data_IF_409435766699
#
_entry.id   IF_409435766699
#
_cell.length_a   1.000
_cell.length_b   1.000
_cell.length_c   1.000
_cell.angle_alpha   90.00
_cell.angle_beta   90.00
_cell.angle_gamma   90.00
#
_symmetry.space_group_name_H-M   'P 1'
#
loop_
_entity.id
_entity.type
_entity.pdbx_description
1 polymer ?
#
# COMPACT_ATOMS: atom_id res chain seq x y z
N UNK A 1 -10.84 14.68 2.01
CA UNK A 1 -11.65 14.75 0.72
C UNK A 1 -10.93 15.48 0.00
N UNK A 2 -10.50 15.08 -1.73
CA UNK A 2 -9.96 16.23 -2.61
C UNK A 2 -10.54 17.07 -2.57
N UNK A 3 -10.50 18.41 -2.46
CA UNK A 3 -11.21 20.09 -2.47
C UNK A 3 -11.96 20.42 -3.58
N UNK A 4 -12.20 19.56 -4.76
CA UNK A 4 -12.69 19.87 -5.65
C UNK A 4 -13.81 18.93 -6.15
N UNK A 5 -15.10 18.53 -4.98
CA UNK A 5 -16.46 17.85 -5.88
C UNK A 5 -17.16 18.96 -6.42
N UNK A 6 -16.63 18.80 -7.91
CA UNK A 6 -17.41 20.06 -8.90
C UNK A 6 -18.38 19.57 -9.09
N UNK A 7 -19.29 18.56 -8.79
CA UNK A 7 -20.84 17.91 -8.81
C UNK A 7 -21.37 17.30 -7.75
N UNK A 8 -22.53 18.15 -7.53
CA UNK A 8 -23.13 18.71 -6.48
C UNK A 8 -24.48 16.98 -6.65
N UNK A 9 -24.46 15.79 -5.95
CA UNK A 9 -25.11 14.73 -5.93
C UNK A 9 -25.75 14.84 -4.12
N UNK A 10 -26.97 14.11 -4.94
CA UNK A 10 -28.03 13.87 -3.88
C UNK A 10 -27.80 13.65 -2.86
N UNK A 11 -26.74 12.38 -2.22
CA UNK A 11 -26.27 10.82 -1.54
C UNK A 11 -24.56 11.24 -1.78
N UNK A 12 -23.82 11.26 -0.45
CA UNK A 12 -22.31 10.21 -0.58
C UNK A 12 -22.25 9.36 -0.07
N UNK A 13 -21.67 8.37 -0.33
CA UNK A 13 -21.17 7.00 0.21
C UNK A 13 -19.81 7.73 0.52
N UNK A 14 -19.15 7.53 2.09
CA UNK A 14 -17.82 7.48 2.46
C UNK A 14 -17.15 6.49 3.03
N UNK A 15 -15.81 6.49 3.80
CA UNK A 15 -15.52 5.74 3.68
C UNK A 15 -15.60 5.04 5.38
N UNK A 16 -15.64 6.45 6.22
CA UNK A 16 -15.60 6.17 7.32
C UNK A 16 -15.73 7.59 8.56
N UNK A 17 -16.14 7.84 9.24
CA UNK A 17 -16.64 8.70 10.28
C UNK A 17 -16.08 10.00 10.02
N UNK A 18 -14.99 9.51 10.11
CA UNK A 18 -13.76 10.80 9.50
C UNK A 18 -13.83 11.98 8.63
N UNK A 19 -13.95 10.53 7.26
CA UNK A 19 -14.66 10.98 6.17
C UNK A 19 -15.73 12.12 6.07
N UNK A 20 -16.73 11.92 6.82
CA UNK A 20 -18.46 12.13 6.81
C UNK A 20 -17.78 13.53 7.54
N UNK A 21 -17.37 13.72 8.35
CA UNK A 21 -17.01 14.96 9.50
C UNK A 21 -16.32 15.99 8.39
N UNK A 22 -15.32 15.48 7.98
CA UNK A 22 -14.47 16.58 6.67
C UNK A 22 -15.13 16.87 5.60
N UNK A 23 -16.28 16.07 5.01
CA UNK A 23 -17.32 16.41 4.20
C UNK A 23 -17.94 17.39 4.71
N UNK A 24 -18.81 17.47 5.40
CA UNK A 24 -19.71 18.45 6.23
C UNK A 24 -18.71 19.53 6.42
N UNK A 25 -17.68 19.59 6.97
CA UNK A 25 -16.92 20.58 7.63
C UNK A 25 -16.73 21.44 6.18
N UNK A 26 -16.14 20.92 5.22
CA UNK A 26 -15.93 21.66 4.10
C UNK A 26 -16.94 21.96 2.78
N UNK A 27 -18.14 21.36 2.67
CA UNK A 27 -19.31 21.37 2.21
C UNK A 27 -20.87 21.44 3.28
N UNK A 28 -20.80 22.65 3.95
CA UNK A 28 -21.62 23.19 4.84
C UNK A 28 -22.94 22.94 4.25
N UNK A 29 -23.16 23.32 3.22
CA UNK A 29 -24.65 22.42 2.27
C UNK A 29 -25.05 21.33 2.44
N UNK A 30 -24.00 20.27 2.18
CA UNK A 30 -24.47 19.04 2.63
C UNK A 30 -25.48 18.80 3.63
N UNK A 31 -26.20 18.29 3.82
CA UNK A 31 -26.85 17.82 4.98
C UNK A 31 -26.64 16.56 5.42
N UNK A 32 -26.52 16.14 7.31
CA UNK A 32 -25.92 14.91 7.54
C UNK A 32 -26.76 13.60 6.77
N UNK A 33 -28.20 13.77 6.70
CA UNK A 33 -28.83 12.71 6.29
C UNK A 33 -28.43 12.13 4.45
N UNK A 34 -27.63 13.03 3.87
CA UNK A 34 -27.58 12.74 2.83
C UNK A 34 -25.89 12.25 2.86
N UNK A 35 -25.21 11.87 3.79
CA UNK A 35 -23.95 11.05 4.09
C UNK A 35 -23.52 9.12 4.31
N UNK A 36 -24.05 8.90 3.92
CA UNK A 36 -23.68 7.26 4.42
C UNK A 36 -22.49 7.03 4.72
N UNK A 37 -21.87 6.36 5.48
CA UNK A 37 -20.88 6.06 6.10
C UNK A 37 -20.78 4.25 5.79
N UNK A 38 -20.42 4.05 4.49
CA UNK A 38 -20.38 2.68 4.24
C UNK A 38 -19.20 1.83 4.41
N UNK A 39 -17.46 2.05 4.20
CA UNK A 39 -16.65 1.61 3.91
C UNK A 39 -16.56 1.55 2.20
N UNK A 40 -15.18 1.31 2.18
CA UNK A 40 -15.09 0.82 0.62
C UNK A 40 -14.94 -0.34 0.24
N UNK A 41 -15.24 -0.79 -0.84
CA UNK A 41 -15.32 -2.25 -1.18
C UNK A 41 -14.20 -2.85 -2.03
N UNK A 42 -12.90 -1.88 -1.91
CA UNK A 42 -11.75 -2.20 -2.46
C UNK A 42 -11.24 -2.74 -1.59
N UNK A 43 -11.40 -3.22 -0.15
CA UNK A 43 -10.74 -3.84 0.84
C UNK A 43 -11.62 -5.21 1.39
N UNK A 44 -12.66 -5.31 0.47
CA UNK A 44 -13.43 -6.51 0.41
C UNK A 44 -12.95 -7.97 0.09
N UNK A 45 -11.94 -8.03 -0.75
CA UNK A 45 -10.97 -8.92 -1.76
C UNK A 45 -10.22 -9.49 -0.80
N UNK A 46 -9.73 -8.81 0.68
CA UNK A 46 -8.61 -9.11 1.21
C UNK A 46 -9.29 -10.35 2.24
N UNK A 47 -10.79 -10.57 2.44
CA UNK A 47 -11.55 -11.29 3.14
C UNK A 47 -11.25 -12.74 1.85
N UNK A 48 -11.99 -12.61 0.82
CA UNK A 48 -12.23 -13.68 0.03
C UNK A 48 -10.66 -14.98 -0.11
N UNK A 49 -10.90 -16.04 0.90
CA UNK A 49 -9.76 -16.79 0.67
C UNK A 49 -10.05 -17.76 -0.45
N UNK A 50 -11.29 -17.76 -1.46
CA UNK A 50 -11.75 -18.78 -2.97
C UNK A 50 -10.60 -18.24 -3.99
N UNK A 51 -9.77 -17.18 -3.94
CA UNK A 51 -8.71 -16.88 -4.54
C UNK A 51 -7.50 -16.74 -4.61
N UNK A 52 -7.26 -17.50 -3.92
CA UNK A 52 -5.36 -17.80 -3.02
C UNK A 52 -5.15 -18.87 -4.09
N UNK A 53 -3.78 -18.95 -4.97
CA UNK A 53 -3.43 -19.77 -5.61
C UNK A 53 -2.46 -20.65 -4.19
N UNK A 54 -2.36 -22.02 -4.66
CA UNK A 54 -1.41 -22.26 -3.66
C UNK A 54 0.06 -21.60 -3.63
N UNK A 55 0.95 -21.83 -2.34
CA UNK A 55 1.93 -21.42 -2.80
C UNK A 55 2.98 -21.54 -3.50
N UNK A 56 3.18 -22.80 -3.95
CA UNK A 56 4.03 -23.48 -4.87
C UNK A 56 3.48 -22.97 -6.29
N UNK A 57 2.35 -23.16 -6.64
CA UNK A 57 1.67 -22.18 -8.09
C UNK A 57 1.82 -20.88 -7.75
N UNK A 58 1.41 -19.97 -7.00
CA UNK A 58 2.04 -18.78 -7.18
C UNK A 58 3.56 -18.39 -7.53
N UNK A 59 4.31 -18.74 -6.62
CA UNK A 59 5.58 -19.08 -6.75
C UNK A 59 6.67 -19.28 -8.54
N UNK A 60 5.48 -20.86 -8.68
CA UNK A 60 5.94 -20.94 -10.10
C UNK A 60 5.57 -19.94 -10.78
N UNK A 61 4.04 -19.55 -11.10
CA UNK A 61 3.77 -17.99 -12.15
C UNK A 61 4.89 -17.20 -11.94
N UNK A 62 5.59 -16.70 -11.00
CA UNK A 62 5.93 -15.51 -10.96
C UNK A 62 7.70 -15.76 -10.51
N UNK A 63 8.64 -16.83 -10.96
CA UNK A 63 9.44 -17.62 -10.85
C UNK A 63 9.76 -17.02 -9.45
N UNK A 64 9.27 -17.15 -8.12
CA UNK A 64 9.87 -17.15 -7.14
C UNK A 64 10.60 -18.42 -6.29
N UNK A 65 11.70 -18.68 -5.26
CA UNK A 65 12.55 -19.52 -4.86
C UNK A 65 11.35 -19.84 -3.52
N UNK A 66 10.95 -21.43 -3.93
CA UNK A 66 10.28 -22.00 -2.44
C UNK A 66 11.08 -21.84 -1.15
N UNK A 67 12.07 -22.22 -1.61
CA UNK A 67 13.30 -21.75 -0.38
C UNK A 67 13.59 -20.64 0.10
N UNK A 68 13.36 -19.47 -0.19
CA UNK A 68 12.74 -18.14 0.22
C UNK A 68 11.86 -17.63 1.11
N UNK A 69 12.26 -16.57 2.03
CA UNK A 69 10.56 -15.74 2.28
C UNK A 69 11.25 -14.12 1.43
N UNK A 70 10.27 -13.84 1.22
CA UNK A 70 9.88 -12.40 0.36
C UNK A 70 9.81 -11.43 0.90
N UNK A 71 10.10 -10.40 1.17
CA UNK A 71 9.59 -9.13 1.35
C UNK A 71 9.01 -8.51 0.35
N UNK A 72 8.02 -7.80 0.40
CA UNK A 72 7.34 -6.55 -0.81
C UNK A 72 7.81 -5.48 -0.75
N UNK A 73 8.55 -4.86 -1.75
CA UNK A 73 8.55 -3.40 -1.90
C UNK A 73 7.88 -2.97 -3.21
N UNK A 74 6.55 -1.80 -2.42
CA UNK A 74 5.87 -1.39 -3.58
C UNK A 74 6.29 0.45 -3.78
N UNK A 75 6.73 0.34 -5.14
CA UNK A 75 7.31 1.63 -5.60
C UNK A 75 6.41 2.30 -6.03
N UNK A 76 6.78 3.41 -5.75
CA UNK A 76 5.67 4.97 -5.85
C UNK A 76 5.72 5.57 -7.65
N UNK A 77 5.22 6.54 -7.81
CA UNK A 77 5.24 7.07 -8.94
C UNK A 77 6.55 8.15 -9.03
N UNK A 78 6.72 8.55 -10.57
CA UNK A 78 8.48 9.51 -10.24
C UNK A 78 8.14 11.24 -9.37
N UNK A 79 6.67 11.63 -9.56
CA UNK A 79 6.68 12.60 -8.74
C UNK A 79 6.11 12.65 -7.17
N UNK A 80 5.99 11.66 -6.60
CA UNK A 80 5.76 11.56 -5.30
C UNK A 80 7.52 10.89 -4.68
N UNK A 81 7.80 10.27 -5.45
CA UNK A 81 9.49 9.34 -5.32
C UNK A 81 9.88 9.75 -6.06
N UNK A 82 10.82 10.83 -6.48
CA UNK A 82 11.77 10.89 -7.66
C UNK A 82 12.59 9.75 -7.14
N UNK A 83 13.64 9.74 -6.53
CA UNK A 83 14.87 8.88 -5.74
C UNK A 83 14.09 7.20 -5.51
N UNK A 84 12.95 6.56 -5.72
CA UNK A 84 12.62 5.66 -5.34
C UNK A 84 13.38 4.66 -5.50
N UNK A 85 13.76 4.53 -6.96
CA UNK A 85 14.98 3.22 -7.29
C UNK A 85 16.23 2.96 -6.42
N UNK A 86 16.93 4.50 -5.96
CA UNK A 86 17.54 4.36 -5.10
C UNK A 86 17.05 3.74 -3.53
N UNK A 87 16.32 3.60 -3.14
CA UNK A 87 15.41 3.20 -2.01
C UNK A 87 15.51 1.64 -1.80
N UNK A 88 14.79 1.23 -3.15
CA UNK A 88 15.10 -0.25 -3.75
C UNK A 88 16.26 -0.92 -3.43
N UNK A 89 17.35 -0.06 -4.31
CA UNK A 89 18.72 -0.48 -4.28
C UNK A 89 19.19 -0.64 -2.79
N UNK A 90 18.95 0.23 -1.84
CA UNK A 90 19.62 0.01 -0.37
C UNK A 90 18.61 -1.24 0.30
N UNK A 91 17.26 -1.39 0.16
CA UNK A 91 17.07 -2.40 0.74
C UNK A 91 17.32 -3.84 -0.19
N UNK A 92 17.75 -3.86 -1.22
CA UNK A 92 18.50 -4.63 -2.11
C UNK A 92 19.42 -5.06 -0.87
N UNK A 93 20.69 -3.84 -1.12
CA UNK A 93 21.25 -4.36 -0.21
C UNK A 93 21.69 -5.05 1.15
N UNK A 94 20.76 -4.79 1.56
CA UNK A 94 20.18 -4.93 2.77
C UNK A 94 19.97 -6.30 3.08
N UNK A 95 18.95 -7.06 1.86
CA UNK A 95 18.83 -8.49 1.71
C UNK A 95 20.04 -8.91 1.41
N UNK A 96 20.80 -8.66 0.31
CA UNK A 96 22.27 -9.33 0.36
C UNK A 96 23.08 -9.41 1.42
N UNK A 97 23.21 -8.50 2.74
CA UNK A 97 24.21 -8.45 3.91
C UNK A 97 23.10 -9.57 4.39
N UNK A 98 22.11 -9.43 4.49
CA UNK A 98 20.98 -10.42 5.43
C UNK A 98 21.07 -12.01 4.80
N UNK A 99 21.23 -12.25 3.40
CA UNK A 99 21.77 -13.32 3.39
C UNK A 99 23.32 -14.03 3.44
N UNK A 100 24.04 -13.40 3.37
CA UNK A 100 25.39 -13.17 3.79
C UNK A 100 25.30 -14.18 5.10
N UNK A 101 24.56 -13.08 5.83
CA UNK A 101 24.40 -13.86 7.93
C UNK A 101 23.63 -15.15 7.39
N UNK A 102 23.33 -15.95 6.68
CA UNK A 102 22.78 -17.29 6.68
C UNK A 102 20.90 -16.58 6.77
N UNK A 103 20.60 -15.64 6.27
CA UNK A 103 19.09 -16.01 5.71
C UNK A 103 18.72 -16.22 4.67
N UNK A 104 17.80 -16.70 4.14
CA UNK A 104 17.08 -16.89 2.78
C UNK A 104 16.35 -15.92 2.43
N UNK A 105 16.20 -14.46 1.79
CA UNK A 105 15.63 -13.79 1.80
C UNK A 105 15.59 -13.23 0.35
N UNK A 106 14.35 -12.44 -0.13
CA UNK A 106 14.15 -12.10 -1.28
C UNK A 106 13.06 -10.60 -1.89
N UNK A 107 13.13 -9.48 -2.28
CA UNK A 107 12.01 -8.73 -2.94
C UNK A 107 11.30 -9.38 -3.89
N UNK A 108 10.27 -8.99 -3.30
CA UNK A 108 8.82 -9.30 -4.79
C UNK A 108 9.05 -7.44 -4.87
N UNK A 109 8.95 -7.11 -6.13
CA UNK A 109 9.43 -5.33 -6.46
C UNK A 109 8.33 -5.36 -6.91
N UNK A 110 6.77 -4.49 -6.87
CA UNK A 110 5.70 -4.33 -7.38
C UNK A 110 5.95 -2.84 -7.78
N UNK A 111 5.99 -2.41 -8.90
CA UNK A 111 6.06 -0.50 -9.41
C UNK A 111 5.17 -0.27 -9.45
N UNK A 112 4.67 1.21 -9.00
CA UNK A 112 3.34 2.03 -9.05
C UNK A 112 2.85 1.95 -10.74
N UNK A 113 1.70 0.91 -10.45
CA UNK A 113 0.93 0.67 -12.19
C UNK A 113 0.85 2.06 -13.26
N UNK A 114 1.01 3.67 -12.45
CA UNK A 114 1.04 4.57 -13.12
C UNK A 114 2.66 4.82 -13.82
N UNK A 115 3.50 4.36 -12.88
CA UNK A 115 5.25 4.37 -13.82
C UNK A 115 5.24 3.34 -15.02
N UNK A 116 5.59 4.16 -16.32
CA UNK A 116 6.20 3.47 -17.23
C UNK A 116 7.55 3.81 -17.55
N UNK A 117 8.26 4.22 -16.49
CA UNK A 117 9.92 4.60 -16.79
C UNK A 117 10.47 3.07 -16.58
N UNK A 118 11.51 3.33 -17.55
CA UNK A 118 12.45 2.65 -17.10
C UNK A 118 13.28 3.02 -16.25
N UNK A 119 13.41 3.41 -14.86
CA UNK A 119 14.11 4.23 -13.75
C UNK A 119 14.77 3.25 -12.69
N UNK A 120 13.84 2.15 -13.01
CA UNK A 120 14.24 0.88 -12.45
C UNK A 120 15.50 0.05 -12.73
N UNK A 121 15.30 -0.39 -14.21
CA UNK A 121 16.11 -1.32 -14.50
C UNK A 121 17.51 -1.46 -14.68
N UNK A 122 18.45 -0.34 -14.08
CA UNK A 122 19.54 -0.51 -13.61
C UNK A 122 19.70 -1.53 -12.06
N UNK A 123 18.76 -1.08 -11.47
CA UNK A 123 19.10 -1.45 -10.12
C UNK A 123 18.38 -3.05 -10.53
N UNK A 124 17.16 -3.91 -11.00
CA UNK A 124 16.87 -4.84 -11.23
C UNK A 124 17.72 -5.53 -11.69
N UNK A 125 18.44 -5.25 -12.98
CA UNK A 125 19.61 -5.75 -13.22
C UNK A 125 20.75 -6.12 -12.54
N UNK A 126 21.17 -4.73 -11.66
CA UNK A 126 22.40 -4.95 -10.81
C UNK A 126 22.11 -6.28 -9.51
N UNK A 127 20.30 -6.23 -9.33
CA UNK A 127 19.88 -7.34 -7.97
C UNK A 127 18.88 -8.45 -8.47
N UNK A 128 19.59 -8.89 -9.59
CA UNK A 128 18.28 -9.69 -10.15
C UNK A 128 18.74 -11.13 -9.40
N UNK A 129 19.13 -10.97 -8.31
CA UNK A 129 19.32 -12.88 -7.70
C UNK A 129 18.69 -12.34 -6.13
N UNK A 130 18.29 -11.10 -5.67
CA UNK A 130 17.47 -10.89 -4.81
C UNK A 130 16.21 -9.97 -5.22
N UNK A 131 16.28 -9.69 -6.05
CA UNK A 131 14.79 -8.75 -6.73
C UNK A 131 14.23 -9.56 -7.83
N UNK A 132 12.59 -9.91 -7.46
CA UNK A 132 11.64 -10.65 -8.53
C UNK A 132 10.79 -9.87 -9.13
N UNK A 133 10.60 -8.59 -10.17
CA UNK A 133 9.77 -8.36 -10.50
C UNK A 133 8.41 -8.62 -10.88
N UNK A 134 7.60 -8.10 -10.29
CA UNK A 134 6.07 -8.60 -10.62
C UNK A 134 5.17 -7.48 -11.12
N UNK A 135 4.82 -7.22 -12.29
CA UNK A 135 4.69 -6.44 -13.08
C UNK A 135 3.11 -6.13 -12.91
N UNK A 136 2.25 -4.92 -12.09
CA UNK A 136 0.80 -4.90 -11.97
C UNK A 136 -0.14 -5.11 -13.12
N UNK A 137 -1.02 -5.61 -13.18
CA UNK A 137 -1.93 -6.14 -13.90
C UNK A 137 -3.01 -5.12 -14.36
N UNK A 138 -2.99 -3.40 -14.49
CA UNK A 138 -3.79 -2.84 -14.75
C UNK A 138 -3.68 -2.56 -16.47
N UNK A 139 -5.10 -2.05 -16.27
CA UNK A 139 -5.03 -1.89 -17.88
C UNK A 139 -5.03 -0.05 -18.12
N UNK A 140 -4.31 0.44 -19.08
CA UNK A 140 -4.23 1.23 -19.89
C UNK A 140 -4.85 1.49 -20.64
N UNK A 141 -5.82 2.86 -20.89
CA UNK A 141 -6.39 2.82 -22.18
C UNK A 141 -6.68 4.02 -22.26
N UNK A 142 -5.99 5.18 -22.00
CA UNK A 142 -5.28 6.92 -22.74
C UNK A 142 -3.89 7.04 -22.24
N UNK A 143 -3.81 7.77 -22.20
CA UNK A 143 -1.96 8.73 -22.24
C UNK A 143 -1.84 9.40 -20.81
N UNK A 144 -2.81 9.37 -19.81
CA UNK A 144 -3.10 10.07 -18.77
C UNK A 144 -2.79 9.24 -17.92
N UNK A 145 -2.27 9.57 -16.98
CA UNK A 145 -2.23 8.37 -15.53
C UNK A 145 -3.30 8.09 -14.72
N UNK A 146 -4.68 8.72 -14.94
CA UNK A 146 -6.02 8.92 -14.41
C UNK A 146 -6.71 7.80 -15.91
N UNK A 147 -5.69 7.14 -16.70
CA UNK A 147 -6.80 6.56 -17.55
C UNK A 147 -5.88 4.81 -17.51
N UNK A 148 -4.87 4.63 -16.56
CA UNK A 148 -4.36 3.19 -15.86
C UNK A 148 -5.93 2.83 -14.70
N UNK A 149 -6.23 1.94 -15.99
CA UNK A 149 -7.39 1.16 -14.61
C UNK A 149 -7.29 -0.23 -13.94
N UNK A 150 -6.97 -0.51 -12.40
CA UNK A 150 -7.24 -1.47 -12.14
C UNK A 150 -7.92 -2.70 -12.48
N UNK A 151 -7.78 -4.16 -12.61
CA UNK A 151 -8.22 -5.09 -13.07
C UNK A 151 -8.66 -5.84 -12.27
N UNK A 152 -9.73 -7.24 -12.51
CA UNK A 152 -10.04 -8.21 -11.14
C UNK A 152 -8.58 -9.18 -11.47
N UNK A 153 -7.82 -9.20 -12.35
CA UNK A 153 -6.80 -10.38 -12.37
C UNK A 153 -5.75 -9.30 -11.40
N UNK A 154 -5.31 -8.06 -11.67
CA UNK A 154 -4.19 -7.58 -10.04
C UNK A 154 -4.84 -7.67 -9.06
N UNK A 155 -6.17 -7.41 -8.24
CA UNK A 155 -6.52 -7.59 -7.24
C UNK A 155 -6.39 -9.44 -6.52
N UNK A 156 -6.42 -10.03 -7.49
CA UNK A 156 -6.13 -11.22 -7.53
C UNK A 156 -4.90 -11.43 -7.32
N UNK A 157 -3.90 -10.58 -7.97
CA UNK A 157 -2.24 -11.09 -7.84
C UNK A 157 -1.70 -10.19 -6.59
N UNK A 158 -2.31 -8.87 -6.70
CA UNK A 158 -2.48 -8.24 -5.27
C UNK A 158 -2.29 -9.08 -3.58
N UNK A 159 -3.50 -9.55 -3.61
CA UNK A 159 -3.79 -10.64 -2.95
C UNK A 159 -2.92 -11.74 -2.52
N UNK A 160 -2.62 -12.39 -3.47
CA UNK A 160 -1.10 -13.90 -3.28
C UNK A 160 -0.26 -12.93 -2.98
N UNK A 161 0.28 -11.55 -3.70
CA UNK A 161 1.45 -11.16 -2.72
C UNK A 161 1.18 -10.84 -1.42
N UNK A 162 0.34 -10.24 -1.03
CA UNK A 162 0.65 -9.92 0.10
C UNK A 162 0.69 -11.48 1.07
N UNK A 163 -0.35 -12.03 0.59
CA UNK A 163 -0.24 -13.66 1.32
C UNK A 163 0.87 -14.30 1.48
N UNK A 164 2.06 -13.92 0.35
CA UNK A 164 3.47 -14.75 0.40
C UNK A 164 4.43 -13.70 0.82
N UNK A 165 4.46 -12.74 1.04
CA UNK A 165 5.45 -11.71 1.95
C UNK A 165 5.40 -11.58 3.01
N UNK A 166 6.40 -11.24 3.87
CA UNK A 166 6.34 -11.06 5.72
C UNK A 166 5.90 -9.89 5.53
N UNK A 167 6.26 -8.83 4.94
CA UNK A 167 5.81 -7.43 5.51
C UNK A 167 6.21 -6.39 3.77
N UNK A 168 5.55 -5.30 3.69
CA UNK A 168 5.94 -3.92 2.97
C UNK A 168 6.58 -3.09 3.22
N UNK A 169 7.84 -2.60 1.93
CA UNK A 169 8.55 -1.45 2.52
C UNK A 169 8.05 -0.48 1.43
N UNK A 170 7.62 0.79 1.37
CA UNK A 170 7.42 1.95 0.91
C UNK A 170 7.23 3.32 1.43
N UNK A 171 7.31 4.28 0.42
CA UNK A 171 7.14 5.37 0.77
C UNK A 171 5.80 6.31 0.81
N UNK A 172 5.57 5.78 2.12
CA UNK A 172 3.90 6.10 2.37
C UNK A 172 2.55 5.90 1.98
N UNK A 173 2.29 5.00 0.97
CA UNK A 173 1.92 4.46 0.88
C UNK A 173 0.42 3.92 1.31
N UNK A 174 -0.37 3.45 0.99
CA UNK A 174 -1.85 2.78 1.58
C UNK A 174 -1.63 1.76 1.54
N UNK A 175 -1.08 0.76 1.32
CA UNK A 175 -0.48 -0.74 1.01
C UNK A 175 -0.67 -0.96 2.75
N UNK A 176 -0.65 0.00 3.68
CA UNK A 176 -0.34 -0.41 5.20
C UNK A 176 -1.85 -0.86 5.45
N UNK A 177 -2.64 -0.30 4.81
CA UNK A 177 -3.97 -1.01 4.91
C UNK A 177 -4.31 -2.31 4.48
N UNK A 178 -3.88 -2.70 3.19
CA UNK A 178 -3.75 -4.16 2.67
C UNK A 178 -3.29 -4.82 3.34
N UNK A 179 -2.22 -4.45 4.18
CA UNK A 179 -0.94 -5.68 4.90
C UNK A 179 -2.07 -6.05 6.16
N UNK A 180 -1.86 -4.97 6.74
CA UNK A 180 -3.22 -4.98 7.81
C UNK A 180 -4.52 -5.96 7.80
N UNK A 181 -4.68 -5.72 7.05
CA UNK A 181 -5.90 -6.64 6.74
C UNK A 181 -5.62 -8.47 6.67
N UNK A 182 -4.16 -8.45 6.37
CA UNK A 182 -3.37 -9.46 6.28
C UNK A 182 -2.92 -10.15 7.96
N UNK A 183 -2.87 -8.98 8.75
CA UNK A 183 -2.00 -9.19 10.18
C UNK A 183 -0.82 -9.12 9.84
N UNK A 184 -0.30 -8.61 8.94
CA UNK A 184 1.08 -8.49 8.28
C UNK A 184 1.37 -6.30 8.36
N UNK A 185 2.79 -6.29 8.61
CA UNK A 185 3.28 -5.23 8.66
C UNK A 185 3.50 -4.19 7.83
N UNK A 186 3.47 -2.92 7.18
CA UNK A 186 4.43 -2.01 6.39
C UNK A 186 5.16 -0.92 7.20
N UNK A 187 6.49 -0.90 6.51
CA UNK A 187 7.85 -0.41 7.08
C UNK A 187 8.28 0.99 6.23
N UNK A 188 7.54 2.22 7.03
CA UNK A 188 7.91 3.18 5.77
C UNK A 188 9.56 4.36 5.67
N UNK A 189 10.04 4.61 4.32
CA UNK A 189 10.96 5.13 4.13
C UNK A 189 11.02 6.46 4.60
N UNK A 190 11.84 7.00 5.74
CA UNK A 190 11.78 7.91 6.69
C UNK A 190 13.12 8.87 6.22
N UNK A 191 13.98 8.72 5.25
CA UNK A 191 15.03 8.86 5.48
C UNK A 191 15.38 9.54 4.22
N UNK A 192 15.95 10.67 3.56
CA UNK A 192 16.83 11.11 1.91
C UNK A 192 17.84 10.68 1.48
N UNK A 193 17.86 10.56 0.56
CA UNK A 193 19.07 10.05 -0.67
C UNK A 193 19.81 11.07 -0.02
N UNK A 194 21.10 10.81 -0.17
CA UNK A 194 22.59 11.95 0.15
C UNK A 194 22.45 12.86 -1.33
N UNK A 195 22.10 12.41 -2.53
CA UNK A 195 22.19 12.83 -4.17
C UNK A 195 20.72 12.85 -4.60
N UNK A 196 20.34 13.88 -3.93
CA UNK A 196 18.68 13.69 -4.79
C UNK A 196 18.37 14.49 -5.96
N UNK A 197 17.51 13.87 -7.01
CA UNK A 197 16.96 14.03 -8.28
C UNK A 197 16.55 15.31 -8.42
N UNK A 198 15.65 16.04 -7.38
CA UNK A 198 15.21 17.33 -6.94
C UNK A 198 15.70 17.73 -5.76
N UNK A 199 16.07 18.42 -5.63
CA UNK A 199 17.25 19.03 -4.18
C UNK A 199 16.33 19.45 -3.79
N UNK A 200 15.04 20.36 -3.65
CA UNK A 200 14.13 20.23 -2.84
C UNK A 200 13.20 19.50 -1.83
N UNK A 201 12.72 18.14 -2.66
CA UNK A 201 12.47 17.07 -2.26
C UNK A 201 12.87 16.93 -1.22
N UNK A 202 11.58 15.95 -0.39
CA UNK A 202 12.13 14.91 0.85
C UNK A 202 11.16 14.42 1.37
N UNK A 203 11.16 13.29 1.73
CA UNK A 203 10.11 12.04 2.41
C UNK A 203 9.31 13.04 3.79
N UNK A 204 9.84 14.02 4.32
CA UNK A 204 9.17 14.67 4.96
C UNK A 204 7.70 15.70 4.82
N UNK A 205 8.06 15.76 3.28
CA UNK A 205 6.85 16.55 2.67
C UNK A 205 5.90 15.50 2.57
N UNK A 206 5.79 14.52 2.14
CA UNK A 206 5.43 13.16 2.22
C UNK A 206 4.21 12.84 3.00
N UNK A 207 5.28 12.65 4.39
CA UNK A 207 4.51 12.33 5.96
C UNK A 207 3.59 13.87 6.04
N UNK A 208 3.67 14.94 5.71
CA UNK A 208 3.02 16.16 5.97
C UNK A 208 1.60 16.32 4.91
N UNK A 209 1.66 15.39 3.85
CA UNK A 209 -0.11 15.54 3.55
C UNK A 209 -0.96 14.90 4.52
N UNK A 210 -2.10 15.40 4.10
CA UNK A 210 -3.40 15.26 5.13
C UNK A 210 -3.44 13.87 5.63
N UNK A 211 -3.73 12.82 4.45
CA UNK A 211 -4.18 11.47 5.35
C UNK A 211 -3.07 10.85 6.19
N UNK A 212 -2.03 11.60 6.41
CA UNK A 212 -0.99 10.73 7.65
C UNK A 212 -1.80 11.34 8.80
N UNK A 213 -2.47 12.73 8.97
CA UNK A 213 -2.78 13.27 9.71
C UNK A 213 -3.78 12.01 10.55
N UNK A 214 -4.45 11.10 9.63
CA UNK A 214 -5.36 10.51 10.59
C UNK A 214 -4.59 9.26 11.45
N UNK A 215 -3.33 8.60 11.12
CA UNK A 215 -2.58 8.03 11.94
C UNK A 215 -2.54 7.98 13.46
N UNK A 216 -2.92 7.28 14.01
CA UNK A 216 -3.64 7.65 15.79
C UNK A 216 -2.41 7.34 16.19
N UNK A 217 -1.35 6.10 16.11
CA UNK A 217 0.04 6.21 16.56
C UNK A 217 1.35 5.97 15.53
N UNK A 218 2.31 6.80 16.18
CA UNK A 218 3.75 6.84 14.89
C UNK A 218 3.89 5.53 15.15
N UNK A 219 3.64 4.23 15.89
CA UNK A 219 4.36 2.88 15.89
C UNK A 219 2.76 2.10 15.35
N UNK A 220 1.88 2.93 13.88
CA UNK A 220 1.09 2.18 13.33
C UNK A 220 2.00 1.49 12.23
N UNK A 221 3.45 2.01 12.21
CA UNK A 221 4.44 1.40 11.00
C UNK A 221 5.79 0.95 11.83
N UNK A 222 6.55 0.94 10.95
CA UNK A 222 7.71 0.18 11.20
C UNK A 222 8.66 1.45 10.22
N UNK A 223 9.35 2.31 11.27
CA UNK A 223 10.03 3.31 10.23
C UNK A 223 11.52 3.02 9.88
N UNK A 224 11.62 3.37 8.94
CA UNK A 224 13.50 3.10 8.36
C UNK A 224 13.93 4.50 8.13
N UNK A 225 14.84 4.82 9.38
CA UNK A 225 15.13 6.09 9.36
C UNK A 225 16.63 6.45 8.80
N UNK A 226 17.48 5.14 8.46
CA UNK A 226 18.49 5.37 7.90
C UNK A 226 18.61 3.96 6.65
N UNK A 227 19.52 4.16 5.52
CA UNK A 227 20.02 2.54 4.65
C UNK A 227 20.18 1.13 6.01
N UNK A 228 21.18 2.05 7.11
CA UNK A 228 21.83 1.23 8.04
C UNK A 228 20.15 0.28 9.23
N UNK A 229 19.70 0.67 8.86
CA UNK A 229 18.48 0.28 10.21
C UNK A 229 17.60 -0.41 8.88
N UNK A 230 18.02 -1.04 7.84
CA UNK A 230 16.88 -1.75 7.26
C UNK A 230 17.35 -2.91 7.77
N UNK A 231 17.82 -3.55 7.73
CA UNK A 231 18.25 -5.12 7.66
C UNK A 231 17.65 -5.59 9.03
N UNK A 232 18.03 -4.45 10.32
CA UNK A 232 17.43 -4.82 11.53
C UNK A 232 16.26 -4.61 11.73
N UNK A 233 15.61 -3.95 10.81
CA UNK A 233 14.06 -3.34 10.56
C UNK A 233 13.17 -5.03 10.03
N UNK A 234 14.40 -5.74 9.22
CA UNK A 234 13.66 -6.42 8.28
C UNK A 234 13.48 -7.51 9.53
N UNK A 235 14.80 -8.01 10.21
CA UNK A 235 14.90 -9.11 11.18
C UNK A 235 13.81 -8.79 12.31
N UNK A 236 13.32 -7.64 12.42
CA UNK A 236 12.68 -7.85 13.81
C UNK A 236 10.72 -7.66 12.91
N UNK A 237 10.57 -7.44 11.79
CA UNK A 237 9.12 -7.44 10.97
C UNK A 237 8.94 -9.21 11.19
N UNK A 238 10.00 -9.95 10.81
CA UNK A 238 9.65 -11.05 10.53
C UNK A 238 9.89 -12.05 11.85
N UNK A 239 10.31 -11.62 12.98
CA UNK A 239 10.34 -11.96 14.23
C UNK A 239 9.09 -12.00 15.02
N UNK A 240 8.79 -10.65 15.49
CA UNK A 240 7.50 -10.03 16.22
C UNK A 240 6.82 -8.62 16.28
N UNK A 241 5.90 -9.01 15.20
CA UNK A 241 5.20 -7.49 14.98
C UNK A 241 3.77 -7.19 15.60
N UNK A 242 3.32 -7.88 16.66
CA UNK A 242 1.79 -7.50 17.27
C UNK A 242 1.64 -6.26 17.61
N UNK A 243 2.63 -5.42 18.01
CA UNK A 243 1.99 -4.47 18.49
C UNK A 243 2.09 -2.83 16.91
N UNK A 244 2.67 -3.37 16.32
CA UNK A 244 2.57 -2.90 15.13
C UNK A 244 1.42 -2.92 14.46
N UNK A 245 1.11 -4.38 13.86
CA UNK A 245 0.05 -5.06 13.55
C UNK A 245 -1.31 -4.30 14.15
N UNK A 246 -1.27 -4.13 15.99
CA UNK A 246 -2.47 -3.82 16.41
C UNK A 246 -2.90 -2.31 16.31
N UNK A 247 -2.02 -1.48 16.07
CA UNK A 247 -1.91 0.17 15.81
C UNK A 247 -2.01 0.25 14.96
N UNK A 248 -1.91 -0.74 13.72
CA UNK A 248 -1.93 -0.62 12.34
C UNK A 248 -3.39 -0.73 11.88
N UNK A 249 -4.24 -1.85 12.62
CA UNK A 249 -5.58 -1.98 12.57
C UNK A 249 -6.34 -0.66 12.84
N UNK A 250 -6.01 -0.33 14.33
CA UNK A 250 -6.72 0.98 14.82
C UNK A 250 -6.60 2.03 13.82
N UNK A 251 -5.78 2.51 12.97
CA UNK A 251 -5.55 3.24 12.10
C UNK A 251 -6.76 2.58 10.99
N UNK A 252 -6.47 1.52 10.67
CA UNK A 252 -7.75 1.04 9.53
C UNK A 252 -8.71 1.50 10.01
N UNK A 253 -9.37 1.44 11.04
CA UNK A 253 -10.71 1.39 11.86
C UNK A 253 -11.57 3.26 11.54
N UNK A 254 -10.10 3.95 11.89
CA UNK A 254 -10.22 5.39 11.52
C UNK A 254 -10.53 5.57 9.95
N UNK A 255 -9.79 4.96 9.11
CA UNK A 255 -10.08 5.20 7.51
C UNK A 255 -10.85 4.64 7.16
N UNK A 256 -11.57 3.37 7.33
CA UNK A 256 -12.27 3.07 6.44
C UNK A 256 -13.12 2.28 7.51
N UNK A 257 -14.87 1.98 7.38
CA UNK A 257 -15.73 1.42 8.31
C UNK A 257 -15.48 -0.02 8.31
N UNK A 258 -15.98 -0.73 9.68
CA UNK A 258 -15.86 -2.38 9.76
C UNK A 258 -17.02 -2.88 10.31
N UNK A 259 -17.08 -4.08 10.11
CA UNK A 259 -16.16 -4.88 9.16
C UNK A 259 -16.02 -4.00 7.70
N UNK A 260 -14.34 -4.93 7.15
CA UNK A 260 -14.19 -4.05 5.59
C UNK A 260 -14.92 -5.03 4.62
N UNK A 261 -15.38 -6.10 5.28
CA UNK A 261 -15.63 -7.01 3.89
C UNK A 261 -17.33 -7.08 3.91
N UNK A 262 -18.18 -5.83 4.48
CA UNK A 262 -19.42 -5.51 4.40
C UNK A 262 -19.62 -4.26 3.45
N UNK A 263 -18.88 -3.50 3.23
CA UNK A 263 -19.01 -2.30 2.73
C UNK A 263 -20.04 -2.58 1.62
N UNK A 264 -20.01 -2.99 0.42
CA UNK A 264 -20.79 -3.67 -0.53
C UNK A 264 -22.37 -3.63 -0.31
N UNK A 265 -22.50 -4.40 1.02
CA UNK A 265 -23.68 -4.90 1.77
C UNK A 265 -24.42 -3.33 2.73
N UNK A 266 -23.50 -2.67 2.78
CA UNK A 266 -23.78 -1.20 3.80
C UNK A 266 -24.44 -0.41 2.52
N UNK A 267 -23.81 -0.15 1.32
CA UNK A 267 -24.04 0.15 0.14
C UNK A 267 -25.55 0.25 -0.01
N UNK A 268 -25.57 -1.03 -0.70
CA UNK A 268 -27.12 -1.80 -0.88
C UNK A 268 -27.93 -1.41 -0.15
N UNK A 269 -27.63 -1.25 1.19
CA UNK A 269 -28.69 -1.13 2.79
C UNK A 269 -28.92 0.30 2.21
N UNK A 270 -27.94 1.42 1.63
CA UNK A 270 -28.11 3.09 1.79
C UNK A 270 -29.24 2.95 0.98
N UNK A 271 -28.79 2.47 -0.52
CA UNK A 271 -29.74 2.58 -1.56
C UNK A 271 -30.95 1.91 -1.67
N UNK A 272 -31.39 1.22 -0.19
CA UNK A 272 -32.48 0.58 -0.23
C UNK A 272 -33.87 1.64 0.47
N UNK A 273 -32.41 2.43 0.96
CA UNK A 273 -33.11 3.18 2.21
C UNK A 273 -33.37 4.85 1.54
N UNK A 274 -32.69 5.17 0.63
CA UNK A 274 -32.54 6.26 -0.38
C UNK A 274 -33.83 6.07 -1.49
N UNK A 275 -34.59 5.08 -1.91
CA UNK A 275 -35.28 4.35 -2.46
C UNK A 275 -36.39 3.95 -2.45
N UNK A 276 -36.82 4.27 -0.94
CA UNK A 276 -38.02 4.04 -0.23
C UNK A 276 -38.98 5.38 -0.48
#
# INVERSE_FOLDING_TARGET
PKATMVVETDYYFVWSDLMKKELLFYYPYIKEEQVFVTGTPQFESHFDTNKLLSKEVFFEQNDLDLNKKYICYSGDDVTTCPDDPKYLEDVAKAIRELNKKGHSLGIVFRRCPADFSNRYDSVLDEYKEVITPIAPLWKKIGDGWNTVLPTKADVDLQMNTITYTELVINLGSSMVFDYVAHDKVCAFINYDVTHKKISDWSVKKIYNYVHFRSMPNHKSVLWIDSPQAIDGIIENAIATNSLVVENARKWFEIINQHPPQEASKRIWEAIKQIVR
#
